data_IF_494966609319
#
_entry.id   IF_494966609319
#
_cell.length_a   1.000
_cell.length_b   1.000
_cell.length_c   1.000
_cell.angle_alpha   90.00
_cell.angle_beta   90.00
_cell.angle_gamma   90.00
#
_symmetry.space_group_name_H-M   'P 1'
#
loop_
_entity.id
_entity.type
_entity.pdbx_description
1 polymer ?
#
# COMPACT_ATOMS: atom_id res chain seq x y z
N UNK A 1 7.43 88.61 3.81
CA UNK A 1 7.78 88.36 2.21
C UNK A 1 7.86 87.10 2.08
N UNK A 2 7.23 86.64 1.02
CA UNK A 2 7.28 85.23 0.74
C UNK A 2 6.74 84.14 1.58
N UNK A 3 5.42 83.74 0.89
CA UNK A 3 4.67 82.69 1.02
C UNK A 3 4.90 81.60 -0.03
N UNK A 4 5.57 80.18 0.86
CA UNK A 4 5.36 78.83 -0.54
C UNK A 4 3.96 78.01 0.16
N UNK A 5 3.36 78.15 -0.63
CA UNK A 5 2.17 76.80 -0.56
C UNK A 5 3.07 75.32 -0.66
N UNK A 6 2.90 74.58 0.83
CA UNK A 6 2.63 73.35 0.35
C UNK A 6 1.83 72.33 -0.09
N UNK A 7 1.92 71.60 -1.46
CA UNK A 7 1.01 70.70 -1.77
C UNK A 7 1.07 69.55 -1.68
N UNK A 8 0.04 69.01 -0.30
CA UNK A 8 0.24 67.27 -0.24
C UNK A 8 -0.29 66.34 -1.24
N UNK A 9 0.51 66.30 -1.65
CA UNK A 9 0.06 64.66 -2.86
C UNK A 9 -0.09 63.67 -1.96
N UNK A 10 -1.21 63.12 -2.06
CA UNK A 10 -1.84 61.85 -1.36
C UNK A 10 -1.47 60.99 -2.24
N UNK A 11 -1.00 59.71 -1.59
CA UNK A 11 -0.12 58.82 -2.29
C UNK A 11 -1.12 57.52 -1.67
N UNK A 12 -2.18 57.06 -2.37
CA UNK A 12 -2.79 55.98 -2.13
C UNK A 12 -2.14 54.69 -2.02
N UNK A 13 -2.00 54.14 -1.34
CA UNK A 13 -1.37 52.67 -1.50
C UNK A 13 -2.69 51.42 -1.41
N UNK A 14 -2.57 50.68 -2.64
CA UNK A 14 -3.30 49.85 -2.73
C UNK A 14 -2.53 48.67 -2.06
N UNK A 15 -3.01 48.42 -1.38
CA UNK A 15 -2.89 47.34 -0.48
C UNK A 15 -3.54 46.07 -1.30
N UNK A 16 -2.75 45.72 -2.33
CA UNK A 16 -3.20 44.21 -2.84
C UNK A 16 -3.00 43.04 -2.05
N UNK A 17 -4.24 42.21 -1.32
CA UNK A 17 -4.23 40.88 -0.57
C UNK A 17 -3.76 39.87 -2.02
N UNK A 18 -2.68 39.58 -1.86
CA UNK A 18 -2.31 38.30 -2.82
C UNK A 18 -2.37 37.34 -1.69
N UNK A 19 -3.63 36.84 -1.78
CA UNK A 19 -3.99 35.24 -1.02
C UNK A 19 -2.94 34.20 -1.95
N UNK A 20 -2.31 33.53 -1.41
CA UNK A 20 -1.29 32.39 -1.54
C UNK A 20 -2.04 31.68 -1.53
N UNK A 21 -2.71 30.76 -2.13
CA UNK A 21 -3.27 29.64 -2.02
C UNK A 21 -2.28 28.44 -1.97
N UNK A 22 -2.03 28.09 -0.51
CA UNK A 22 -1.19 27.17 -0.28
C UNK A 22 -2.08 25.70 -0.51
N UNK A 23 -2.09 24.93 -2.11
CA UNK A 23 -2.72 23.69 -2.13
C UNK A 23 -1.92 22.77 -1.25
N UNK A 24 -2.10 22.16 -0.60
CA UNK A 24 -1.96 21.24 0.50
C UNK A 24 -1.63 20.15 -0.22
N UNK A 25 0.40 20.06 -0.71
CA UNK A 25 0.79 18.85 -1.30
C UNK A 25 0.53 17.79 -0.85
N UNK A 26 -0.31 16.73 -0.45
CA UNK A 26 -0.42 15.33 -0.25
C UNK A 26 0.94 14.63 -0.73
N UNK A 27 1.48 15.36 0.41
CA UNK A 27 2.54 13.99 0.23
C UNK A 27 2.09 12.06 0.56
N UNK A 28 1.82 11.51 -0.43
CA UNK A 28 0.82 10.08 -0.58
C UNK A 28 2.28 9.69 0.28
N UNK A 29 2.39 9.50 1.76
CA UNK A 29 3.37 9.14 2.28
C UNK A 29 2.56 7.61 2.21
N UNK A 30 2.75 6.75 1.58
CA UNK A 30 1.73 5.15 2.16
C UNK A 30 2.43 4.84 3.51
N UNK A 31 0.69 5.19 4.39
CA UNK A 31 0.80 4.97 5.72
C UNK A 31 0.11 3.71 5.72
N UNK A 32 1.07 2.37 6.31
CA UNK A 32 0.47 1.07 6.56
C UNK A 32 -0.98 1.22 6.38
N UNK A 33 -1.42 0.66 5.90
CA UNK A 33 -2.82 0.28 5.98
C UNK A 33 -3.19 -0.33 7.57
N UNK A 34 -4.43 -0.13 7.68
CA UNK A 34 -5.54 0.02 9.16
C UNK A 34 -5.65 -1.75 9.07
N UNK A 35 -6.03 -2.09 10.51
CA UNK A 35 -6.63 -3.62 10.38
C UNK A 35 -7.96 -4.04 9.34
N UNK A 36 -8.33 -2.47 9.63
CA UNK A 36 -9.94 -2.56 8.72
C UNK A 36 -9.74 -2.90 7.51
N UNK A 37 -8.75 -2.09 7.02
CA UNK A 37 -8.55 -1.54 5.00
C UNK A 37 -8.15 -3.13 4.99
N UNK A 38 -7.33 -3.76 5.61
CA UNK A 38 -6.65 -5.13 5.04
C UNK A 38 -7.85 -5.96 5.29
N UNK A 39 -9.08 -6.34 6.57
CA UNK A 39 -9.61 -7.15 6.17
C UNK A 39 -11.06 -6.58 5.42
N UNK A 40 -11.25 -5.23 5.15
CA UNK A 40 -11.94 -4.95 3.44
C UNK A 40 -11.34 -5.42 2.00
N UNK A 41 -10.27 -5.08 1.76
CA UNK A 41 -9.14 -5.30 0.70
C UNK A 41 -9.24 -7.03 0.58
N UNK A 42 -8.83 -7.83 1.59
CA UNK A 42 -8.96 -9.48 1.42
C UNK A 42 -10.22 -9.93 1.89
N UNK A 43 -11.69 -9.85 2.21
CA UNK A 43 -13.13 -10.00 2.26
C UNK A 43 -13.00 -10.08 1.01
N UNK A 44 -13.86 -11.26 0.32
CA UNK A 44 -14.16 -11.39 -1.02
C UNK A 44 -15.54 -10.65 -0.80
N UNK A 45 -15.40 -9.62 -1.69
CA UNK A 45 -16.39 -8.72 -2.42
C UNK A 45 -17.43 -9.62 -3.19
N UNK A 46 -18.62 -10.28 -2.41
CA UNK A 46 -19.82 -11.03 -3.03
C UNK A 46 -20.11 -10.28 -4.33
N UNK A 47 -20.59 -10.90 -4.97
CA UNK A 47 -21.02 -9.91 -6.40
C UNK A 47 -22.40 -8.72 -5.82
N UNK A 48 -21.39 -7.73 -6.34
CA UNK A 48 -22.04 -6.43 -5.71
C UNK A 48 -23.98 -6.51 -6.42
N UNK A 49 -24.78 -6.46 -5.73
CA UNK A 49 -25.95 -6.95 -6.43
C UNK A 49 -26.12 -5.63 -7.04
N UNK A 50 -27.05 -6.06 -8.31
CA UNK A 50 -27.14 -4.95 -9.51
C UNK A 50 -28.35 -4.21 -8.51
N UNK A 51 -27.60 -3.59 -7.77
CA UNK A 51 -28.65 -1.97 -7.36
C UNK A 51 -29.03 -1.37 -8.77
N UNK A 52 -30.14 -1.89 -9.13
CA UNK A 52 -30.35 -1.03 -10.71
C UNK A 52 -30.38 0.70 -10.10
N UNK A 53 -29.47 1.47 -10.73
CA UNK A 53 -29.26 2.83 -10.43
C UNK A 53 -28.63 3.17 -11.51
N UNK A 54 -29.32 3.75 -12.64
CA UNK A 54 -28.80 4.91 -13.59
C UNK A 54 -27.81 4.90 -14.69
N UNK A 55 -27.82 4.42 -15.80
CA UNK A 55 -27.52 5.28 -17.25
C UNK A 55 -26.98 6.95 -16.96
N UNK A 56 -25.56 6.52 -17.13
CA UNK A 56 -25.11 7.73 -17.88
C UNK A 56 -23.52 7.39 -17.07
N UNK A 57 -23.11 7.70 -18.32
CA UNK A 57 -21.52 7.85 -18.91
C UNK A 57 -20.82 8.20 -17.66
N UNK A 58 -19.76 6.77 -17.41
CA UNK A 58 -18.48 6.66 -16.67
C UNK A 58 -17.39 5.59 -17.64
N UNK A 59 -16.36 6.40 -18.03
CA UNK A 59 -15.29 5.94 -18.51
C UNK A 59 -14.78 4.94 -17.37
N UNK A 60 -14.51 3.70 -18.42
CA UNK A 60 -13.91 2.56 -17.53
C UNK A 60 -12.95 2.91 -16.87
N UNK A 61 -12.95 2.70 -16.03
CA UNK A 61 -11.33 2.39 -15.21
C UNK A 61 -11.18 1.02 -15.12
N UNK A 62 -9.60 0.75 -15.80
CA UNK A 62 -9.32 -0.59 -16.28
C UNK A 62 -8.57 -0.82 -14.88
N UNK A 63 -9.44 -1.72 -14.57
CA UNK A 63 -8.80 -2.45 -12.85
C UNK A 63 -9.73 -2.88 -12.62
N UNK A 64 -10.58 -4.20 -13.10
CA UNK A 64 -11.09 -5.41 -12.40
C UNK A 64 -10.32 -6.23 -12.26
N UNK A 65 -9.06 -6.06 -11.80
CA UNK A 65 -8.58 -7.40 -11.18
C UNK A 65 -9.55 -8.77 -11.38
N UNK A 66 -9.64 -9.85 -11.90
CA UNK A 66 -10.04 -10.83 -11.60
C UNK A 66 -9.67 -11.81 -10.96
N UNK A 67 -8.74 -11.41 -9.86
CA UNK A 67 -7.92 -12.28 -8.96
C UNK A 67 -8.77 -12.30 -7.80
N UNK A 68 -7.83 -12.93 -6.92
CA UNK A 68 -8.34 -13.24 -5.46
C UNK A 68 -8.16 -12.16 -4.99
N UNK A 69 -9.15 -11.28 -4.09
CA UNK A 69 -8.44 -10.87 -3.11
C UNK A 69 -7.39 -10.35 -2.39
N UNK A 70 -6.66 -9.32 -2.49
CA UNK A 70 -5.52 -9.07 -2.58
C UNK A 70 -5.00 -7.75 -1.69
N UNK A 71 -4.00 -7.15 -1.16
CA UNK A 71 -3.34 -6.51 -0.76
C UNK A 71 -1.57 -6.38 -0.62
N UNK A 72 -1.22 -5.02 -0.93
CA UNK A 72 0.08 -5.43 -0.92
C UNK A 72 0.74 -4.30 0.79
N UNK A 73 1.98 -5.13 0.78
CA UNK A 73 2.17 -4.83 2.09
C UNK A 73 4.05 -3.98 2.13
N UNK A 74 4.22 -3.06 2.14
CA UNK A 74 5.48 -2.61 2.57
C UNK A 74 6.38 -2.84 3.83
N UNK A 75 6.97 -4.24 3.67
CA UNK A 75 7.66 -4.51 4.84
C UNK A 75 9.00 -4.51 4.81
N UNK A 76 9.48 -3.82 5.73
CA UNK A 76 10.87 -3.85 6.02
C UNK A 76 11.86 -5.09 6.16
N UNK A 77 12.71 -5.53 5.36
CA UNK A 77 13.65 -6.23 5.59
C UNK A 77 15.19 -5.43 5.50
N UNK A 78 16.28 -5.79 6.44
CA UNK A 78 17.67 -5.58 6.04
C UNK A 78 17.93 -6.23 4.88
N UNK A 79 19.08 -5.07 4.08
CA UNK A 79 19.59 -4.87 2.59
C UNK A 79 19.94 -6.46 2.20
N UNK A 80 19.75 -7.00 1.78
CA UNK A 80 19.72 -8.39 0.51
C UNK A 80 19.73 -9.89 1.90
N UNK A 81 18.68 -9.43 2.93
CA UNK A 81 17.91 -10.34 3.36
C UNK A 81 16.87 -10.61 3.97
N UNK A 82 16.32 -11.57 4.35
CA UNK A 82 14.56 -12.00 4.90
C UNK A 82 14.82 -11.69 6.37
N UNK A 83 15.64 -11.15 7.04
CA UNK A 83 15.81 -10.72 8.32
C UNK A 83 14.93 -9.42 8.43
N UNK A 84 13.36 -9.45 9.21
CA UNK A 84 12.56 -8.17 9.66
C UNK A 84 13.30 -6.87 10.37
N UNK A 85 13.26 -6.04 9.82
CA UNK A 85 13.56 -4.75 10.85
C UNK A 85 12.57 -4.48 11.53
N UNK A 86 12.72 -3.77 12.77
CA UNK A 86 11.83 -3.53 13.81
C UNK A 86 10.64 -2.63 13.41
N UNK A 87 10.74 -2.03 12.46
CA UNK A 87 9.13 -0.96 11.73
C UNK A 87 8.44 -2.30 10.86
N UNK A 88 8.93 -3.23 10.57
CA UNK A 88 8.44 -4.69 9.81
C UNK A 88 6.95 -5.03 11.09
N UNK A 89 7.48 -4.96 12.47
CA UNK A 89 6.63 -6.01 13.23
C UNK A 89 5.29 -4.66 13.42
N UNK A 90 5.15 -4.08 13.33
CA UNK A 90 4.21 -2.59 13.35
C UNK A 90 3.32 -3.61 12.22
N UNK A 91 3.79 -3.38 10.88
CA UNK A 91 2.47 -3.63 10.34
C UNK A 91 2.22 -5.14 9.57
N UNK A 92 3.39 -6.01 10.78
CA UNK A 92 2.67 -7.59 10.65
C UNK A 92 1.90 -7.54 12.33
N UNK A 93 1.49 -7.04 12.62
CA UNK A 93 0.89 -6.74 13.96
C UNK A 93 -0.51 -6.68 13.51
N UNK A 94 -0.20 -5.14 12.27
CA UNK A 94 -1.65 -5.24 11.68
C UNK A 94 -2.50 -5.99 11.28
N UNK A 95 -1.67 -6.91 10.16
CA UNK A 95 -1.74 -8.08 9.52
C UNK A 95 -2.25 -9.05 10.21
N UNK A 96 -1.61 -9.20 11.42
CA UNK A 96 -2.02 -10.87 12.30
C UNK A 96 -3.44 -9.97 12.89
N UNK A 97 -3.75 -9.01 13.47
CA UNK A 97 -4.97 -8.83 14.10
C UNK A 97 -6.24 -8.69 12.94
N UNK A 98 -5.75 -8.04 11.38
CA UNK A 98 -6.83 -8.22 10.48
C UNK A 98 -7.04 -10.42 10.28
N UNK A 99 -5.82 -10.46 10.52
CA UNK A 99 -6.41 -12.37 9.75
C UNK A 99 -7.36 -13.15 11.10
N UNK A 100 -6.78 -12.57 12.25
CA UNK A 100 -7.60 -13.14 13.48
C UNK A 100 -9.26 -12.85 13.68
N UNK A 101 -9.66 -11.18 12.65
CA UNK A 101 -10.93 -11.13 12.55
C UNK A 101 -12.00 -12.08 12.01
N UNK A 102 -13.41 -12.67 12.33
CA UNK A 102 -14.05 -13.33 12.46
C UNK A 102 -14.47 -13.30 10.76
N UNK A 103 -13.93 -12.33 9.90
CA UNK A 103 -14.22 -12.62 8.64
C UNK A 103 -13.15 -13.36 7.77
N UNK A 104 -12.00 -13.11 7.95
CA UNK A 104 -10.80 -13.38 7.38
C UNK A 104 -10.27 -15.09 8.09
N UNK A 105 -10.87 -15.37 9.70
CA UNK A 105 -9.89 -16.74 10.42
C UNK A 105 -10.31 -18.23 9.85
N UNK A 106 -11.07 -18.03 8.78
CA UNK A 106 -11.40 -19.42 8.39
C UNK A 106 -11.02 -18.80 6.72
N UNK A 107 -10.23 -18.16 6.51
CA UNK A 107 -9.36 -17.87 5.10
C UNK A 107 -8.41 -18.88 4.84
N UNK A 108 -7.86 -19.20 3.51
CA UNK A 108 -6.68 -19.33 3.44
C UNK A 108 -5.92 -18.10 2.70
N UNK A 109 -4.41 -17.37 3.36
CA UNK A 109 -3.84 -16.63 3.01
C UNK A 109 -2.48 -17.19 2.10
N UNK A 110 -2.35 -16.92 1.20
CA UNK A 110 -1.17 -16.74 0.33
C UNK A 110 0.08 -15.65 0.22
N UNK A 111 0.90 -15.56 1.32
CA UNK A 111 1.88 -14.73 1.55
C UNK A 111 2.97 -14.99 -0.14
N UNK A 112 2.70 -13.90 -0.97
CA UNK A 112 3.85 -13.39 -1.79
C UNK A 112 5.15 -12.94 -2.12
N UNK A 113 6.43 -13.11 -1.50
CA UNK A 113 6.93 -11.65 -1.91
C UNK A 113 7.53 -11.83 -3.28
N UNK A 114 7.82 -10.28 -3.47
CA UNK A 114 8.88 -9.68 -4.24
C UNK A 114 9.88 -9.01 -4.36
N UNK A 115 10.38 -8.88 -5.41
CA UNK A 115 11.85 -7.86 -5.04
C UNK A 115 11.44 -6.62 -6.31
N UNK A 116 13.05 -5.83 -6.61
CA UNK A 116 13.20 -5.20 -8.09
C UNK A 116 13.79 -6.33 -8.50
N UNK A 117 14.02 -5.34 -10.10
CA UNK A 117 14.96 -6.29 -10.94
C UNK A 117 16.01 -5.87 -10.64
N UNK A 118 16.52 -5.56 -9.70
CA UNK A 118 18.55 -5.41 -9.46
C UNK A 118 19.11 -6.98 -8.90
N UNK A 119 19.81 -7.34 -10.05
CA UNK A 119 20.59 -8.49 -9.28
C UNK A 119 20.57 -9.65 -10.38
N UNK A 120 20.57 -10.97 -9.97
CA UNK A 120 20.38 -11.52 -11.09
C UNK A 120 18.56 -12.52 -10.49
N UNK A 121 17.79 -12.79 -11.54
CA UNK A 121 16.46 -14.00 -11.26
C UNK A 121 16.63 -15.21 -10.31
N UNK A 122 17.77 -15.56 -10.35
CA UNK A 122 17.39 -16.60 -9.53
C UNK A 122 17.88 -16.12 -7.60
N UNK A 123 18.90 -15.54 -7.90
CA UNK A 123 19.08 -14.62 -6.48
C UNK A 123 17.33 -13.79 -6.11
N UNK A 124 16.60 -13.18 -6.61
CA UNK A 124 15.10 -12.52 -6.63
C UNK A 124 14.41 -13.72 -6.20
N UNK A 125 14.25 -14.74 -6.98
CA UNK A 125 13.43 -15.57 -6.56
C UNK A 125 13.54 -16.39 -5.59
N UNK A 126 14.79 -16.99 -5.26
CA UNK A 126 15.20 -17.15 -3.79
C UNK A 126 15.22 -16.45 -2.60
N UNK A 127 15.75 -15.23 -2.89
CA UNK A 127 15.35 -14.16 -1.78
C UNK A 127 13.91 -13.42 -1.15
N UNK A 128 12.87 -13.73 -2.29
CA UNK A 128 11.43 -13.50 -2.59
C UNK A 128 10.61 -14.61 -1.52
N UNK A 129 11.18 -15.87 -2.03
CA UNK A 129 11.01 -16.99 -1.18
C UNK A 129 11.14 -16.90 0.31
N UNK A 130 12.52 -16.88 0.90
CA UNK A 130 13.16 -16.71 1.81
C UNK A 130 12.23 -15.24 2.74
N UNK A 131 11.44 -14.17 2.23
CA UNK A 131 10.64 -12.90 2.66
C UNK A 131 9.61 -13.25 3.34
N UNK A 132 8.51 -14.00 1.90
CA UNK A 132 7.34 -14.67 2.71
C UNK A 132 7.33 -15.80 3.52
N UNK A 133 8.92 -16.24 3.92
CA UNK A 133 8.68 -17.65 4.92
C UNK A 133 8.92 -16.96 6.20
N UNK A 134 9.59 -15.71 6.08
CA UNK A 134 9.71 -14.92 7.51
C UNK A 134 8.91 -14.40 7.61
N UNK A 135 8.22 -13.73 7.08
CA UNK A 135 6.78 -12.69 7.36
C UNK A 135 5.36 -13.98 8.14
N UNK A 136 5.34 -15.41 7.36
CA UNK A 136 5.47 -16.73 7.57
C UNK A 136 5.05 -16.71 8.82
N UNK A 137 6.69 -17.15 9.38
CA UNK A 137 6.98 -17.72 10.82
C UNK A 137 6.60 -16.56 11.51
N UNK A 138 6.70 -15.11 11.26
CA UNK A 138 6.27 -14.37 12.47
C UNK A 138 4.74 -14.32 12.92
N UNK A 139 3.25 -14.83 11.70
CA UNK A 139 2.02 -14.66 12.01
C UNK A 139 1.77 -16.02 12.28
N UNK A 140 2.69 -17.37 12.38
CA UNK A 140 2.37 -17.98 13.42
C UNK A 140 2.78 -18.16 14.69
N UNK A 141 4.10 -17.55 14.49
CA UNK A 141 4.96 -17.59 15.99
C UNK A 141 4.47 -16.56 17.00
N UNK A 142 4.26 -15.49 16.60
CA UNK A 142 3.70 -14.32 17.43
C UNK A 142 2.18 -14.04 16.94
N UNK A 143 1.76 -14.33 16.63
CA UNK A 143 -0.17 -14.16 16.54
C UNK A 143 -0.68 -15.49 16.52
N UNK A 144 -0.53 -16.47 16.56
CA UNK A 144 -1.45 -18.11 16.69
C UNK A 144 -2.22 -18.05 15.83
N UNK A 145 -1.52 -17.99 14.35
CA UNK A 145 -2.08 -17.90 13.06
C UNK A 145 -2.13 -19.58 12.84
N UNK A 146 -2.67 -20.45 12.45
CA UNK A 146 -3.11 -21.63 11.93
C UNK A 146 -1.77 -21.86 10.76
N UNK A 147 -0.89 -22.41 10.87
CA UNK A 147 0.11 -22.77 9.97
C UNK A 147 -0.45 -23.15 8.43
N UNK A 148 -1.44 -24.38 8.49
CA UNK A 148 -2.12 -24.66 7.65
C UNK A 148 -2.74 -23.95 6.83
N UNK A 149 -3.40 -22.66 7.41
CA UNK A 149 -3.81 -21.37 6.82
C UNK A 149 -3.26 -20.40 6.14
N UNK A 150 -1.99 -20.62 6.08
CA UNK A 150 -0.77 -19.78 5.41
C UNK A 150 -0.14 -20.27 4.83
N UNK A 151 -0.04 -19.92 3.61
CA UNK A 151 1.10 -20.68 2.21
C UNK A 151 2.07 -19.45 1.92
N UNK A 152 3.36 -19.57 1.71
CA UNK A 152 4.42 -18.73 1.32
C UNK A 152 4.96 -19.29 -0.15
N UNK A 153 5.12 -17.86 -1.49
CA UNK A 153 5.59 -17.86 -2.16
C UNK A 153 6.40 -16.80 -2.65
N UNK A 154 7.50 -17.24 -3.48
CA UNK A 154 8.26 -16.28 -3.90
C UNK A 154 7.90 -16.34 -5.42
N UNK A 155 7.69 -14.63 -6.10
CA UNK A 155 8.21 -14.34 -7.18
C UNK A 155 9.43 -13.53 -7.88
N UNK A 156 10.02 -13.31 -7.02
CA UNK A 156 11.14 -12.60 -7.48
C UNK A 156 10.94 -11.32 -7.80
N UNK A 157 11.67 -10.94 -8.89
CA UNK A 157 10.90 -10.21 -10.04
C UNK A 157 10.20 -10.31 -11.29
N UNK A 158 9.68 -11.47 -11.33
CA UNK A 158 8.69 -11.75 -12.35
C UNK A 158 7.32 -11.17 -12.68
N UNK A 159 7.17 -10.32 -11.35
CA UNK A 159 5.68 -9.79 -11.56
C UNK A 159 5.94 -8.48 -10.65
N UNK A 160 6.18 -7.60 -11.70
CA UNK A 160 6.89 -5.66 -11.07
C UNK A 160 5.47 -5.14 -10.97
N UNK A 161 4.95 -4.42 -10.14
CA UNK A 161 4.06 -3.23 -9.92
C UNK A 161 4.03 -2.06 -10.76
N UNK A 162 5.59 -1.90 -10.94
CA UNK A 162 5.67 -0.88 -11.70
C UNK A 162 6.74 -1.46 -12.91
N UNK A 163 6.62 -1.61 -13.96
CA UNK A 163 7.14 -2.20 -14.86
C UNK A 163 7.87 -1.30 -15.56
N UNK A 164 7.63 -0.16 -15.64
CA UNK A 164 8.11 0.77 -16.34
C UNK A 164 9.44 1.43 -15.63
N UNK A 165 9.70 0.76 -14.39
CA UNK A 165 10.71 1.70 -13.40
C UNK A 165 10.90 -0.06 -12.51
N UNK A 166 11.89 -0.80 -12.88
CA UNK A 166 11.66 -2.24 -12.44
C UNK A 166 12.93 -2.19 -11.39
N UNK A 167 13.57 -1.37 -11.28
CA UNK A 167 14.21 -0.94 -10.21
C UNK A 167 13.88 0.20 -8.89
N UNK A 168 12.43 0.32 -9.35
CA UNK A 168 12.00 1.00 -8.29
C UNK A 168 11.76 0.35 -6.96
N UNK A 169 11.51 1.01 -6.05
CA UNK A 169 11.56 0.46 -4.35
C UNK A 169 10.03 0.07 -4.14
N UNK A 170 8.91 0.29 -4.93
CA UNK A 170 6.87 -0.06 -5.11
C UNK A 170 7.42 -1.76 -5.65
N UNK A 171 8.54 -2.10 -6.24
CA UNK A 171 8.42 -3.21 -6.54
C UNK A 171 9.34 -4.08 -5.16
N UNK A 172 9.44 -3.96 -4.00
CA UNK A 172 10.15 -4.95 -3.09
C UNK A 172 8.74 -4.43 -2.13
N UNK A 173 7.93 -5.86 -2.56
CA UNK A 173 6.43 -5.73 -1.56
C UNK A 173 6.51 -7.30 -1.19
N UNK A 174 5.15 -7.08 -0.13
CA UNK A 174 4.92 -8.57 0.05
C UNK A 174 2.99 -8.54 -0.14
N UNK A 175 2.71 -9.43 -0.94
CA UNK A 175 1.36 -9.11 -1.51
C UNK A 175 0.98 -10.63 -0.72
N UNK A 176 -0.16 -10.04 -0.22
CA UNK A 176 -1.13 -10.81 0.81
C UNK A 176 -2.77 -11.40 0.31
N UNK A 177 -2.40 -12.92 -0.31
CA UNK A 177 -4.23 -12.92 -0.88
C UNK A 177 -4.67 -13.47 -0.13
N UNK A 178 -6.03 -13.53 -0.28
CA UNK A 178 -6.91 -14.59 0.64
C UNK A 178 -7.41 -15.49 -0.70
N UNK A 179 -7.25 -16.71 -0.46
CA UNK A 179 -7.75 -17.83 -1.88
C UNK A 179 -8.68 -18.69 -1.27
N UNK A 180 -9.73 -18.16 -0.45
CA UNK A 180 -10.26 -18.68 -0.01
C UNK A 180 -10.73 -19.77 1.39
N UNK A 181 -12.01 -20.01 1.60
CA UNK A 181 -12.06 -20.60 2.93
C UNK A 181 -11.46 -22.67 2.61
N UNK A 182 -11.79 -22.98 3.53
CA UNK A 182 -11.57 -24.29 3.35
C UNK A 182 -12.68 -25.17 2.72
#
# INVERSE_FOLDING_TARGET
MSGAASRRVGFLVLCGLIAASVAPTASAQSANPSADDIVEALVPSGPRGLGMRSLRGIEETPGTETGPPSIDLYINFKLNSAELEPEALRTLRVLGQALQSPKLKESRILIVGHTDAKGSATYNQELSVRRANAVRSVLVGAFDIEADKLTAEGKGATQLKDSANPEDGINRRVEIRNVGAN
#
